data_IF_124514865945
#
_entry.id   IF_124514865945
#
_cell.length_a   1.000
_cell.length_b   1.000
_cell.length_c   1.000
_cell.angle_alpha   90.00
_cell.angle_beta   90.00
_cell.angle_gamma   90.00
#
_symmetry.space_group_name_H-M   'P 1'
#
loop_
_entity.id
_entity.type
_entity.pdbx_description
1 polymer ?
#
# COMPACT_ATOMS: atom_id res chain seq x y z
N UNK A 1 -6.53 -7.83 -29.17
CA UNK A 1 -6.41 -7.59 -27.95
C UNK A 1 -6.09 -5.93 -27.54
N UNK A 2 -7.65 -5.60 -27.23
CA UNK A 2 -7.52 -4.27 -26.60
C UNK A 2 -6.27 -3.87 -25.46
N UNK A 3 -5.38 -3.34 -25.27
CA UNK A 3 -4.60 -2.77 -24.43
C UNK A 3 -5.14 -2.91 -23.08
N UNK A 4 -5.26 -3.80 -22.02
CA UNK A 4 -5.75 -2.97 -20.47
C UNK A 4 -5.80 -2.18 -20.30
N UNK A 5 -6.65 -1.07 -20.35
CA UNK A 5 -7.13 0.49 -19.81
C UNK A 5 -6.23 0.66 -18.96
N UNK A 6 -5.29 1.85 -19.09
CA UNK A 6 -4.01 2.08 -17.83
C UNK A 6 -4.35 2.23 -16.12
N UNK A 7 -5.82 2.41 -15.86
CA UNK A 7 -6.49 2.51 -14.97
C UNK A 7 -6.93 1.23 -14.63
N UNK A 8 -7.50 0.25 -15.37
CA UNK A 8 -7.78 -1.22 -14.76
C UNK A 8 -6.54 -2.16 -14.42
N UNK A 9 -5.16 -1.28 -15.15
CA UNK A 9 -3.74 -1.92 -14.35
C UNK A 9 -3.63 -1.22 -13.19
N UNK A 10 -3.94 -0.01 -13.05
CA UNK A 10 -4.11 0.65 -11.94
C UNK A 10 -5.17 -0.42 -10.56
N UNK A 11 -6.33 -0.05 -11.29
CA UNK A 11 -7.22 -0.95 -9.81
C UNK A 11 -6.26 -1.97 -9.34
N UNK A 12 -5.99 -3.13 -10.72
CA UNK A 12 -5.64 -4.64 -10.47
C UNK A 12 -4.12 -4.31 -9.69
N UNK A 13 -3.13 -3.12 -10.09
CA UNK A 13 -1.87 -3.35 -8.94
C UNK A 13 -2.27 -2.47 -7.25
N UNK A 14 -3.14 -2.31 -7.69
CA UNK A 14 -4.02 -1.65 -5.89
C UNK A 14 -4.32 -2.84 -5.31
N UNK A 15 -5.26 -3.55 -5.85
CA UNK A 15 -6.25 -4.81 -5.34
C UNK A 15 -5.18 -5.89 -4.77
N UNK A 16 -4.38 -6.07 -6.03
CA UNK A 16 -3.44 -7.62 -5.87
C UNK A 16 -2.40 -7.07 -4.71
N UNK A 17 -2.36 -5.87 -4.05
CA UNK A 17 -0.89 -5.60 -3.13
C UNK A 17 -0.89 -6.60 -2.06
N UNK A 18 -2.62 -6.53 -1.41
CA UNK A 18 -2.65 -7.18 -0.12
C UNK A 18 -2.82 -9.07 -0.30
N UNK A 19 -2.86 -9.28 -1.59
CA UNK A 19 -3.19 -10.82 -2.14
C UNK A 19 -1.58 -11.60 -1.66
N UNK A 20 -0.58 -10.65 -2.27
CA UNK A 20 0.70 -11.12 -1.89
C UNK A 20 1.59 -10.41 -0.54
N UNK A 21 0.65 -10.57 0.63
CA UNK A 21 0.76 -10.06 2.12
C UNK A 21 2.05 -11.09 2.54
N UNK A 22 3.48 -10.36 2.62
CA UNK A 22 4.50 -11.01 3.14
C UNK A 22 4.49 -11.37 4.79
N UNK A 23 4.72 -12.44 5.32
CA UNK A 23 4.57 -13.21 6.44
C UNK A 23 5.40 -12.02 7.49
N UNK A 24 4.74 -10.89 7.88
CA UNK A 24 6.04 -9.96 8.40
C UNK A 24 6.35 -10.33 9.69
N UNK A 25 5.88 -10.98 10.76
CA UNK A 25 5.89 -11.77 11.60
C UNK A 25 7.09 -12.66 11.92
N UNK A 26 7.69 -13.18 11.02
CA UNK A 26 9.00 -13.59 10.98
C UNK A 26 10.06 -12.87 10.71
N UNK A 27 9.92 -11.59 9.96
CA UNK A 27 11.30 -10.60 9.50
C UNK A 27 11.72 -10.46 11.00
N UNK A 28 12.67 -9.82 10.16
CA UNK A 28 13.76 -8.66 11.52
C UNK A 28 13.07 -7.36 11.44
N UNK A 29 13.81 -6.64 12.45
CA UNK A 29 12.75 -4.64 12.57
C UNK A 29 13.60 -4.70 11.82
N UNK A 30 14.62 -4.39 11.19
CA UNK A 30 15.25 -4.16 9.60
C UNK A 30 14.41 -3.97 8.43
N UNK A 31 13.93 -5.27 8.52
CA UNK A 31 12.97 -5.56 7.14
C UNK A 31 11.76 -5.06 7.11
N UNK A 32 11.08 -5.24 8.59
CA UNK A 32 9.88 -4.62 8.81
C UNK A 32 10.33 -3.21 8.41
N UNK A 33 10.84 -2.19 8.99
CA UNK A 33 11.14 -0.83 8.80
C UNK A 33 10.97 -0.71 7.27
N UNK A 34 12.47 -1.88 6.37
CA UNK A 34 11.70 -1.32 4.66
C UNK A 34 10.64 -1.76 4.54
N UNK A 35 9.88 -3.06 4.66
CA UNK A 35 8.82 -3.02 4.08
C UNK A 35 7.45 -1.48 4.23
N UNK A 36 7.71 -0.88 5.29
CA UNK A 36 6.37 0.31 6.39
C UNK A 36 6.90 0.99 4.91
N UNK A 37 8.66 1.24 4.56
CA UNK A 37 8.95 2.34 3.59
C UNK A 37 8.39 2.13 2.57
N UNK A 38 8.28 0.56 2.08
CA UNK A 38 7.57 0.40 0.42
C UNK A 38 6.27 0.35 0.40
N UNK A 39 5.64 0.49 1.75
CA UNK A 39 3.64 0.50 1.68
C UNK A 39 3.44 2.19 1.62
N UNK A 40 4.60 2.59 2.34
CA UNK A 40 4.18 4.52 1.92
C UNK A 40 4.76 5.20 0.76
N UNK A 41 5.73 4.39 0.16
CA UNK A 41 6.46 4.62 -1.27
C UNK A 41 5.33 4.40 -2.53
N UNK A 42 5.21 2.97 -2.32
CA UNK A 42 3.44 2.56 -3.40
C UNK A 42 2.62 3.69 -3.14
N UNK A 43 1.84 4.09 -2.02
CA UNK A 43 0.80 4.87 -1.55
C UNK A 43 1.34 6.10 -2.44
N UNK A 44 2.66 6.63 -2.56
CA UNK A 44 2.02 7.86 -2.77
C UNK A 44 2.53 7.94 -4.61
N UNK A 45 3.45 6.53 -5.32
CA UNK A 45 3.12 6.42 -6.32
C UNK A 45 1.92 6.52 -6.95
N UNK A 46 1.68 5.00 -6.55
CA UNK A 46 0.17 5.20 -6.64
C UNK A 46 -1.55 6.21 -7.10
N UNK A 47 -1.08 7.15 -5.81
CA UNK A 47 -1.58 8.90 -5.22
C UNK A 47 -1.07 9.56 -6.32
N UNK A 48 0.14 9.50 -7.13
CA UNK A 48 0.81 10.26 -7.91
C UNK A 48 0.13 10.00 -9.45
N UNK A 49 -0.08 8.61 -10.11
CA UNK A 49 -0.95 7.99 -10.97
C UNK A 49 -2.01 8.50 -11.01
N UNK A 50 -2.99 8.33 -9.99
CA UNK A 50 -4.28 8.48 -10.29
C UNK A 50 -4.36 10.49 -10.33
N UNK A 51 -3.75 11.22 -9.71
CA UNK A 51 -3.40 12.71 -9.93
C UNK A 51 -3.10 12.83 -11.50
N UNK A 52 -2.49 11.86 -11.82
CA UNK A 52 -2.38 12.29 -13.37
C UNK A 52 -3.57 11.81 -14.45
N UNK A 53 -4.35 10.78 -14.29
CA UNK A 53 -6.05 10.29 -14.63
C UNK A 53 -6.73 11.51 -14.58
N UNK A 54 -6.90 11.88 -12.94
CA UNK A 54 -7.74 13.03 -12.74
C UNK A 54 -7.49 14.26 -13.69
N UNK A 55 -5.95 14.50 -14.03
CA UNK A 55 -6.37 15.55 -15.54
C UNK A 55 -6.66 15.85 -16.23
N UNK A 56 -6.90 13.60 -16.95
CA UNK A 56 -7.41 13.92 -18.38
C UNK A 56 -8.62 13.21 -18.13
N UNK A 57 -9.24 12.36 -17.10
CA UNK A 57 -10.69 11.84 -16.95
C UNK A 57 -11.39 12.71 -16.36
N UNK A 58 -12.69 13.02 -17.12
CA UNK A 58 -13.54 13.83 -16.30
C UNK A 58 -14.65 12.66 -15.27
N UNK A 59 -14.63 11.91 -15.11
CA UNK A 59 -15.21 10.83 -13.88
C UNK A 59 -14.65 10.84 -12.74
N UNK A 60 -15.11 11.97 -11.43
CA UNK A 60 -14.90 12.21 -10.55
C UNK A 60 -14.94 10.99 -9.07
N UNK A 61 -15.84 10.55 -9.77
CA UNK A 61 -16.40 9.42 -8.41
C UNK A 61 -15.31 8.33 -8.77
N UNK A 62 -14.99 7.89 -10.21
CA UNK A 62 -13.99 7.14 -10.60
C UNK A 62 -12.48 7.31 -9.93
N UNK A 63 -12.19 8.49 -10.11
CA UNK A 63 -11.43 9.27 -9.34
C UNK A 63 -11.29 8.73 -8.08
N UNK A 64 -12.35 9.43 -7.29
CA UNK A 64 -12.51 9.32 -5.53
C UNK A 64 -12.64 7.74 -5.15
N UNK A 65 -13.20 7.24 -6.26
CA UNK A 65 -13.28 5.45 -5.91
C UNK A 65 -11.72 5.06 -5.73
N UNK A 66 -10.76 5.14 -7.04
CA UNK A 66 -9.40 4.82 -6.81
C UNK A 66 -8.46 5.43 -5.67
N UNK A 67 -8.57 6.80 -5.68
CA UNK A 67 -7.82 7.38 -4.37
C UNK A 67 -8.61 6.40 -3.14
N UNK A 68 -9.67 6.10 -2.56
CA UNK A 68 -10.21 5.87 -1.58
C UNK A 68 -9.67 4.00 -1.42
N UNK A 69 -9.75 3.35 -2.55
CA UNK A 69 -9.12 1.82 -2.38
C UNK A 69 -7.52 2.26 -2.21
N UNK A 70 -6.75 2.78 -2.67
CA UNK A 70 -5.61 2.92 -2.71
C UNK A 70 -5.03 3.21 -1.10
N UNK A 71 -5.71 4.41 -0.28
CA UNK A 71 -6.05 5.11 0.99
C UNK A 71 -6.24 3.24 1.73
N UNK A 72 -7.07 2.52 1.67
CA UNK A 72 -7.69 1.64 2.28
C UNK A 72 -6.76 0.45 2.21
N UNK A 73 -6.16 0.15 1.32
CA UNK A 73 -5.48 -1.14 1.42
C UNK A 73 -4.36 -0.87 1.28
N UNK A 74 -3.76 0.39 1.70
CA UNK A 74 -2.44 0.93 2.19
C UNK A 74 -2.12 1.22 3.52
N UNK A 75 -3.11 1.92 3.94
CA UNK A 75 -3.36 2.12 5.64
C UNK A 75 -3.80 1.01 6.16
N UNK A 76 -4.49 -0.45 5.71
CA UNK A 76 -4.57 -1.94 6.47
C UNK A 76 -3.27 -2.39 6.33
N UNK A 77 -2.96 -2.32 5.48
CA UNK A 77 -1.40 -2.95 5.53
C UNK A 77 -0.08 -2.23 6.62
N UNK A 78 -0.53 -1.16 6.25
CA UNK A 78 0.93 0.01 7.02
C UNK A 78 0.29 -0.32 8.64
N UNK A 79 -1.06 -0.54 9.06
CA UNK A 79 -1.23 -0.82 10.27
C UNK A 79 -0.57 -2.31 11.12
N UNK A 80 -1.06 -3.22 10.11
CA UNK A 80 -0.26 -4.40 10.42
C UNK A 80 0.94 -4.42 10.39
N UNK A 81 1.79 -3.65 9.79
CA UNK A 81 3.32 -3.28 9.74
C UNK A 81 3.87 -2.43 11.01
N UNK A 82 3.25 -2.17 11.46
CA UNK A 82 3.33 -0.96 12.77
C UNK A 82 2.81 -2.12 13.71
N UNK A 83 1.82 -2.65 14.10
CA UNK A 83 1.65 -3.56 15.26
C UNK A 83 2.18 -4.56 15.67
N UNK A 84 3.13 -5.28 14.42
CA UNK A 84 4.53 -6.18 14.53
C UNK A 84 5.56 -5.49 14.79
N UNK A 85 5.63 -4.34 14.24
CA UNK A 85 7.25 -3.87 14.59
C UNK A 85 7.12 -3.33 16.37
N UNK A 86 6.36 -2.80 16.71
CA UNK A 86 6.09 -2.36 17.88
C UNK A 86 6.39 -3.59 18.89
N UNK A 87 5.17 -4.72 18.49
CA UNK A 87 5.88 -6.08 19.48
C UNK A 87 7.22 -6.11 19.78
N UNK A 88 7.90 -6.39 18.53
CA UNK A 88 9.39 -6.42 18.12
C UNK A 88 10.45 -6.10 18.65
N UNK A 89 9.99 -4.24 19.43
CA UNK A 89 10.60 -3.32 19.44
C UNK A 89 10.37 -3.67 21.19
N UNK A 90 9.00 -3.69 21.56
CA UNK A 90 8.45 -4.51 22.60
C UNK A 90 9.54 -5.55 23.76
N UNK A 91 9.54 -6.20 23.06
CA UNK A 91 10.22 -7.99 22.96
C UNK A 91 12.12 -7.77 23.28
N UNK A 92 12.51 -7.01 21.92
CA UNK A 92 13.63 -7.49 21.99
C UNK A 92 14.63 -6.09 22.97
N UNK A 93 14.07 -4.62 23.12
CA UNK A 93 14.31 -3.69 23.68
C UNK A 93 14.05 -4.00 24.94
N UNK A 94 12.58 -3.68 24.97
CA UNK A 94 11.96 -3.07 26.41
C UNK A 94 11.53 -4.24 27.34
N UNK A 95 11.38 -5.36 27.33
CA UNK A 95 11.27 -6.40 28.39
C UNK A 95 12.41 -7.37 28.77
N UNK A 96 13.64 -6.83 27.83
CA UNK A 96 15.04 -7.49 28.48
C UNK A 96 15.18 -6.81 30.35
#
# INVERSE_FOLDING_TARGET
>A
MKEPDELEKLIDEISFRKADSKNYKYMKIEEISRELQNVMKFEQESLKKIEKFEKTQKDQDLINYLKAICRNTTEREITQIQEIYLKKIDEEYLNS
#
